data_IF_406451650121
#
_entry.id   IF_406451650121
#
_cell.length_a   1.000
_cell.length_b   1.000
_cell.length_c   1.000
_cell.angle_alpha   90.00
_cell.angle_beta   90.00
_cell.angle_gamma   90.00
#
_symmetry.space_group_name_H-M   'P 1'
#
loop_
_entity.id
_entity.type
_entity.pdbx_description
1 polymer ?
#
# COMPACT_ATOMS: atom_id res chain seq x y z
N UNK A 1 1.34 -10.63 18.48
CA UNK A 1 1.08 -9.99 17.22
C UNK A 1 0.47 -8.99 16.78
N UNK A 2 0.48 -8.35 16.12
CA UNK A 2 0.40 -6.44 15.78
C UNK A 2 -1.03 -6.53 15.41
N UNK A 3 -2.32 -5.54 15.71
CA UNK A 3 -3.41 -4.98 14.74
C UNK A 3 -3.27 -3.91 13.74
N UNK A 4 -3.55 -4.61 12.88
CA UNK A 4 -3.43 -3.62 11.62
C UNK A 4 -3.99 -2.20 11.63
N UNK A 5 -3.55 -1.23 11.81
CA UNK A 5 -4.14 -0.05 11.49
C UNK A 5 -5.06 0.52 10.88
N UNK A 6 -4.33 -0.24 9.36
CA UNK A 6 -4.99 -0.11 8.32
C UNK A 6 -6.80 -0.72 7.78
N UNK A 7 -6.50 -2.14 8.42
CA UNK A 7 -7.86 -2.77 8.03
C UNK A 7 -8.68 -2.60 9.24
N UNK A 8 -7.82 -2.12 10.97
CA UNK A 8 -9.06 -1.33 11.56
C UNK A 8 -10.02 -0.10 11.10
N UNK A 9 -9.01 0.86 10.35
CA UNK A 9 -9.94 2.18 9.60
C UNK A 9 -10.77 1.53 8.79
N UNK A 10 -10.67 0.66 7.85
CA UNK A 10 -11.40 -0.21 6.85
C UNK A 10 -12.95 -0.30 8.04
N UNK A 11 -12.46 -1.26 8.86
CA UNK A 11 -13.63 -1.67 9.95
C UNK A 11 -14.63 -0.85 10.49
N UNK A 12 -14.15 0.32 10.72
CA UNK A 12 -14.99 1.62 10.98
C UNK A 12 -14.99 2.80 10.00
N UNK A 13 -15.10 2.26 8.49
CA UNK A 13 -15.45 3.08 7.75
C UNK A 13 -14.81 4.76 7.21
N UNK A 14 -13.69 4.45 7.83
CA UNK A 14 -12.69 5.82 8.19
C UNK A 14 -11.39 5.69 7.12
N UNK A 15 -11.17 6.43 7.15
CA UNK A 15 -9.80 7.03 5.82
C UNK A 15 -8.77 6.85 6.17
N UNK A 16 -7.87 5.44 5.50
CA UNK A 16 -6.45 5.21 6.17
C UNK A 16 -5.39 6.08 5.83
N UNK A 17 -4.54 6.69 6.18
CA UNK A 17 -3.57 7.72 6.23
C UNK A 17 -2.20 7.30 5.54
N UNK A 18 -1.96 7.27 4.51
CA UNK A 18 -0.69 6.83 4.07
C UNK A 18 0.61 7.66 3.60
N UNK A 19 1.84 7.44 4.41
CA UNK A 19 2.88 8.07 2.93
C UNK A 19 3.53 7.14 2.10
N UNK A 20 4.12 7.23 1.40
CA UNK A 20 5.13 6.36 0.66
C UNK A 20 6.56 6.77 0.82
N UNK A 21 6.92 5.62 1.11
CA UNK A 21 8.83 5.52 1.06
C UNK A 21 9.68 4.72 0.36
N UNK A 22 10.61 5.44 -0.12
CA UNK A 22 11.17 4.72 -1.46
C UNK A 22 12.61 4.35 -0.86
N UNK A 23 12.90 5.13 0.74
CA UNK A 23 14.80 4.76 0.59
C UNK A 23 14.43 4.54 2.41
N UNK A 24 15.74 3.94 2.48
CA UNK A 24 15.97 3.51 4.04
C UNK A 24 16.20 4.60 4.84
N UNK A 25 15.43 5.12 5.64
CA UNK A 25 15.24 6.14 6.10
C UNK A 25 14.24 5.40 7.72
N UNK A 26 14.84 4.93 9.00
CA UNK A 26 14.11 4.44 9.72
C UNK A 26 13.71 5.33 11.02
N UNK A 27 14.08 6.55 10.71
CA UNK A 27 13.39 8.02 11.38
C UNK A 27 12.52 8.14 11.24
N UNK A 28 12.22 7.98 9.29
CA UNK A 28 10.83 8.00 9.07
C UNK A 28 9.52 7.50 9.35
N UNK A 29 9.50 6.28 9.78
CA UNK A 29 8.51 5.51 10.47
C UNK A 29 7.88 6.05 11.77
N UNK A 30 9.23 6.85 12.71
CA UNK A 30 8.84 7.25 13.95
C UNK A 30 7.93 8.85 13.43
N UNK A 31 8.76 9.69 12.89
CA UNK A 31 7.66 10.78 12.17
C UNK A 31 6.47 10.28 11.74
N UNK A 32 6.51 9.80 11.10
CA UNK A 32 5.10 9.11 10.45
C UNK A 32 4.06 8.59 11.06
N UNK A 33 4.51 7.77 12.60
CA UNK A 33 3.91 7.40 13.28
C UNK A 33 3.08 8.99 14.13
N UNK A 34 4.38 9.73 14.51
CA UNK A 34 4.24 10.61 15.37
C UNK A 34 3.34 11.34 14.90
N UNK A 35 3.46 11.73 13.73
CA UNK A 35 2.25 12.55 12.77
C UNK A 35 0.78 12.07 12.49
N UNK A 36 0.20 10.81 13.05
CA UNK A 36 -0.84 9.79 13.16
C UNK A 36 -1.17 9.29 12.20
N UNK A 37 -0.15 8.95 11.06
CA UNK A 37 -0.16 7.98 9.68
C UNK A 37 -0.44 6.85 10.02
N UNK A 38 -1.40 6.33 9.46
CA UNK A 38 -1.86 4.93 9.74
C UNK A 38 -0.82 3.95 9.31
N UNK A 39 -0.46 3.78 7.91
CA UNK A 39 0.29 2.92 6.47
C UNK A 39 1.25 3.70 6.59
N UNK A 40 2.43 3.26 6.22
CA UNK A 40 3.59 3.62 5.25
C UNK A 40 3.36 2.36 4.20
N UNK A 41 3.43 2.79 2.72
CA UNK A 41 3.56 2.61 1.40
C UNK A 41 5.23 2.21 1.32
N UNK A 42 5.79 0.89 1.34
CA UNK A 42 7.37 1.15 0.91
C UNK A 42 7.70 0.17 -0.21
N UNK A 43 7.95 1.12 -1.26
CA UNK A 43 8.58 1.17 -2.32
C UNK A 43 9.39 0.68 -2.83
N UNK A 44 9.19 -0.85 -3.28
CA UNK A 44 10.59 -1.68 -3.82
C UNK A 44 10.03 -1.81 -5.12
N UNK A 45 9.32 -1.62 -5.80
CA UNK A 45 9.21 -1.56 -7.43
C UNK A 45 10.25 -0.70 -8.44
N UNK A 46 10.10 0.58 -7.76
CA UNK A 46 10.64 1.96 -8.68
C UNK A 46 12.00 1.99 -7.47
N UNK A 47 12.19 1.67 -6.46
CA UNK A 47 13.52 1.96 -5.55
C UNK A 47 14.33 0.56 -5.05
N UNK A 48 15.34 0.23 -5.16
CA UNK A 48 16.46 -0.50 -4.63
C UNK A 48 16.69 -1.02 -2.56
N UNK A 49 16.48 -1.37 -2.46
CA UNK A 49 16.88 -1.62 -0.71
C UNK A 49 17.06 -3.24 -0.62
N UNK A 50 18.57 -2.90 0.09
CA UNK A 50 18.52 -4.74 0.87
C UNK A 50 17.49 -5.36 1.18
N UNK A 51 17.67 -6.23 1.35
CA UNK A 51 17.08 -7.47 1.95
C UNK A 51 16.53 -7.25 4.14
N UNK A 52 18.15 -6.65 4.32
CA UNK A 52 18.47 -6.40 5.50
C UNK A 52 17.96 -5.06 6.18
N UNK A 53 17.73 -4.04 4.94
CA UNK A 53 17.48 -2.45 4.82
C UNK A 53 15.71 -2.65 5.08
N UNK A 54 15.17 -3.86 4.30
CA UNK A 54 13.39 -3.99 4.53
C UNK A 54 13.42 -4.48 5.96
N UNK A 55 13.95 -5.41 6.20
CA UNK A 55 13.64 -6.38 7.48
C UNK A 55 13.81 -5.11 8.94
N UNK A 56 15.18 -4.54 8.73
CA UNK A 56 14.97 -3.39 9.31
C UNK A 56 13.71 -2.63 9.34
N UNK A 57 13.23 -1.61 8.82
CA UNK A 57 12.30 -0.99 8.41
C UNK A 57 11.26 -1.81 9.15
N UNK A 58 10.85 -2.89 8.52
CA UNK A 58 9.45 -3.53 9.44
C UNK A 58 9.67 -3.40 10.55
N UNK A 59 10.68 -4.15 11.63
CA UNK A 59 11.32 -4.63 12.83
C UNK A 59 10.63 -2.99 13.16
N UNK A 60 11.35 -1.38 12.68
CA UNK A 60 10.91 -0.30 13.64
C UNK A 60 9.69 -0.14 12.92
N UNK A 61 8.69 -0.62 12.33
CA UNK A 61 7.30 -0.43 12.15
C UNK A 61 6.29 -0.94 13.00
N UNK A 62 7.05 -2.19 13.77
CA UNK A 62 6.66 -2.85 15.10
C UNK A 62 6.89 -1.93 16.14
N UNK A 63 8.25 -1.67 16.31
CA UNK A 63 8.32 -0.61 17.83
C UNK A 63 7.86 0.79 17.51
N UNK A 64 7.34 1.18 16.17
CA UNK A 64 6.88 2.80 16.40
C UNK A 64 4.81 2.28 16.55
N UNK A 65 4.70 1.20 16.14
CA UNK A 65 3.37 0.68 15.98
C UNK A 65 2.68 1.50 14.76
N UNK A 66 3.31 1.03 13.42
CA UNK A 66 3.01 1.96 12.28
C UNK A 66 2.61 0.70 11.47
N UNK A 67 1.32 0.56 10.47
CA UNK A 67 1.57 -0.20 9.61
C UNK A 67 2.57 0.03 8.31
N UNK A 68 3.09 -1.60 7.73
CA UNK A 68 3.90 -1.27 6.42
C UNK A 68 3.45 -1.80 4.90
N UNK A 69 3.06 -1.40 4.39
CA UNK A 69 2.00 -2.01 3.05
C UNK A 69 3.17 -1.90 2.17
N UNK A 70 4.25 -2.95 1.57
CA UNK A 70 5.09 -3.90 1.10
C UNK A 70 4.84 -3.55 -0.64
N UNK A 71 5.06 -2.59 -1.66
CA UNK A 71 5.64 -3.01 -2.96
C UNK A 71 6.65 -3.57 -3.31
N UNK A 72 6.15 -4.74 -3.52
CA UNK A 72 7.80 -5.80 -3.63
C UNK A 72 7.99 -5.75 -5.28
N UNK A 73 9.10 -5.66 -5.69
CA UNK A 73 9.66 -5.81 -7.02
C UNK A 73 9.42 -6.99 -7.87
N UNK A 74 8.72 -7.97 -7.20
CA UNK A 74 8.56 -9.60 -7.82
C UNK A 74 7.12 -10.26 -7.36
N UNK A 75 6.39 -10.86 -7.75
CA UNK A 75 5.19 -12.07 -7.71
C UNK A 75 5.52 -12.89 -7.23
N UNK A 76 6.91 -13.12 -6.92
CA UNK A 76 7.34 -14.62 -6.73
C UNK A 76 6.76 -15.16 -5.33
N UNK A 77 5.86 -16.26 -5.25
CA UNK A 77 5.46 -16.93 -3.95
C UNK A 77 6.18 -16.69 -2.59
N UNK A 78 7.46 -17.05 -2.54
CA UNK A 78 8.19 -17.18 -1.28
C UNK A 78 8.72 -15.30 -1.12
N UNK A 79 9.18 -14.87 -1.71
CA UNK A 79 9.27 -13.15 -1.94
C UNK A 79 8.79 -12.67 -0.91
N UNK A 80 7.10 -12.94 -1.42
CA UNK A 80 5.79 -12.60 -0.94
C UNK A 80 5.99 -12.32 0.38
N UNK A 81 5.48 -13.56 0.77
CA UNK A 81 5.04 -14.22 2.02
C UNK A 81 6.25 -14.02 3.20
N UNK A 82 7.40 -14.37 2.98
CA UNK A 82 8.87 -13.65 3.55
C UNK A 82 8.57 -12.11 4.53
N UNK A 83 8.18 -10.99 3.59
CA UNK A 83 7.48 -9.89 4.05
C UNK A 83 7.07 -9.78 4.86
N UNK A 84 5.68 -10.27 4.82
CA UNK A 84 4.52 -11.03 6.10
C UNK A 84 5.24 -11.15 7.45
N UNK A 85 6.06 -12.36 7.03
CA UNK A 85 7.35 -13.17 7.75
C UNK A 85 7.77 -11.67 8.77
N UNK A 86 8.21 -11.22 8.05
CA UNK A 86 9.22 -10.11 8.53
C UNK A 86 8.11 -8.69 9.04
N UNK A 87 6.97 -9.03 9.08
CA UNK A 87 6.00 -8.01 10.06
C UNK A 87 5.79 -7.03 8.95
N UNK A 88 5.28 -7.21 7.39
CA UNK A 88 4.69 -6.06 6.45
C UNK A 88 3.22 -6.64 6.91
N UNK A 89 2.67 -5.63 7.23
CA UNK A 89 0.87 -5.33 7.91
C UNK A 89 0.33 -5.78 6.54
N UNK A 90 1.01 -5.55 4.99
CA UNK A 90 0.34 -5.76 3.74
C UNK A 90 1.12 -6.08 2.90
N UNK A 91 0.57 -6.32 1.34
CA UNK A 91 1.31 -5.94 0.51
C UNK A 91 0.61 -5.18 -1.13
N UNK A 92 1.19 -4.87 -1.27
CA UNK A 92 0.56 -3.76 -3.05
C UNK A 92 0.64 -4.51 -3.99
N UNK A 93 0.86 -5.37 -4.67
CA UNK A 93 0.77 -5.98 -5.56
C UNK A 93 0.50 -5.22 -7.42
N UNK A 94 1.40 -4.84 -7.66
CA UNK A 94 1.60 -3.62 -8.92
C UNK A 94 0.80 -4.80 -10.59
N UNK A 95 0.40 -4.15 -11.30
CA UNK A 95 -0.25 -4.68 -12.79
C UNK A 95 -0.83 -6.04 -12.48
N UNK A 96 -1.81 -6.32 -11.32
CA UNK A 96 -2.63 -6.58 -11.41
C UNK A 96 -3.62 -6.45 -12.85
N UNK A 97 -4.37 -7.52 -13.23
CA UNK A 97 -4.90 -7.04 -14.69
C UNK A 97 -6.20 -8.10 -14.83
N UNK A 98 -6.42 -9.46 -14.28
CA UNK A 98 -6.99 -10.56 -14.38
C UNK A 98 -7.09 -10.82 -13.00
N UNK A 99 -8.86 -11.20 -12.79
CA UNK A 99 -8.96 -11.98 -11.59
C UNK A 99 -8.13 -13.24 -11.13
N UNK A 100 -7.60 -13.76 -12.45
CA UNK A 100 -6.65 -15.30 -12.06
C UNK A 100 -5.57 -14.85 -11.41
N UNK A 101 -5.22 -13.39 -11.94
CA UNK A 101 -3.88 -13.30 -11.47
C UNK A 101 -3.80 -12.92 -9.76
N UNK A 102 -4.95 -12.64 -9.39
CA UNK A 102 -5.66 -11.98 -8.18
C UNK A 102 -5.76 -13.16 -7.20
N UNK A 103 -6.15 -13.87 -7.95
CA UNK A 103 -6.38 -15.54 -6.78
C UNK A 103 -5.30 -16.36 -6.73
N UNK A 104 -4.55 -15.97 -7.65
CA UNK A 104 -2.97 -16.52 -7.62
C UNK A 104 -2.25 -16.17 -6.36
N UNK A 105 -2.52 -14.51 -6.73
CA UNK A 105 -1.85 -13.54 -5.29
C UNK A 105 -2.09 -14.45 -4.25
N UNK A 106 -3.49 -14.27 -3.99
CA UNK A 106 -4.22 -14.49 -2.53
C UNK A 106 -3.61 -16.19 -1.92
N UNK A 107 -3.51 -17.18 -2.85
CA UNK A 107 -3.07 -18.33 -2.67
C UNK A 107 -1.67 -18.33 -2.63
N UNK A 108 -0.84 -17.51 -2.68
CA UNK A 108 0.45 -17.58 -2.41
C UNK A 108 0.63 -16.98 -0.66
N UNK A 109 -0.59 -15.77 -0.51
CA UNK A 109 0.05 -14.97 0.72
C UNK A 109 -1.12 -15.40 1.69
N UNK A 110 -1.99 -15.77 1.42
CA UNK A 110 -3.05 -16.38 2.62
C UNK A 110 -3.02 -17.87 3.11
N UNK A 111 -3.02 -17.70 4.51
CA UNK A 111 -3.15 -19.14 5.13
C UNK A 111 -4.59 -20.31 4.46
N UNK A 112 -4.43 -21.53 4.48
CA UNK A 112 -5.53 -22.27 4.22
C UNK A 112 -6.78 -21.71 5.30
N UNK A 113 -8.18 -21.56 5.06
CA UNK A 113 -8.58 -21.91 4.09
C UNK A 113 -8.82 -21.03 2.47
N UNK A 114 -8.20 -20.21 2.94
CA UNK A 114 -8.40 -18.82 1.94
C UNK A 114 -7.30 -18.84 0.78
N UNK A 115 -5.76 -19.44 1.39
CA UNK A 115 -4.55 -19.48 0.37
C UNK A 115 -3.74 -20.56 0.39
N UNK A 116 -2.75 -21.02 0.27
CA UNK A 116 -1.85 -22.17 0.57
C UNK A 116 0.07 -21.43 0.91
N UNK A 117 -0.42 -20.18 1.67
CA UNK A 117 0.71 -20.06 2.29
C UNK A 117 1.14 -21.08 2.83
N UNK A 118 2.76 -21.63 3.39
CA UNK A 118 3.38 -22.26 4.16
C UNK A 118 3.66 -21.72 5.44
N UNK A 119 3.82 -22.20 6.43
CA UNK A 119 3.86 -21.94 7.79
C UNK A 119 5.27 -21.93 8.24
N UNK A 120 5.77 -21.06 8.99
CA UNK A 120 6.74 -20.41 9.25
C UNK A 120 6.46 -19.69 10.54
N UNK A 121 6.47 -20.09 11.93
CA UNK A 121 6.32 -19.36 12.96
C UNK A 121 7.05 -18.46 13.98
N UNK A 122 8.44 -18.61 12.92
CA UNK A 122 9.54 -18.05 13.97
C UNK A 122 9.55 -16.63 13.71
N UNK A 123 9.17 -16.23 12.53
CA UNK A 123 9.10 -14.61 12.22
C UNK A 123 8.63 -13.76 13.05
N UNK A 124 9.07 -11.91 12.40
CA UNK A 124 8.61 -11.19 13.49
C UNK A 124 6.50 -10.97 13.86
N UNK A 125 6.14 -11.46 12.72
CA UNK A 125 4.97 -11.22 12.55
C UNK A 125 3.67 -12.59 13.56
N UNK A 126 4.84 -13.41 13.79
CA UNK A 126 4.14 -14.49 14.99
C UNK A 126 4.90 -14.44 16.55
N UNK A 127 5.34 -13.17 16.31
CA UNK A 127 6.17 -12.39 18.19
C UNK A 127 7.14 -13.96 18.26
N UNK A 128 7.97 -14.25 16.90
CA UNK A 128 9.02 -15.79 17.01
C UNK A 128 8.13 -16.79 17.93
N UNK A 129 7.75 -17.64 17.63
CA UNK A 129 7.31 -18.62 18.04
C UNK A 129 6.37 -18.73 19.23
N UNK A 130 5.89 -17.80 20.14
CA UNK A 130 5.23 -17.64 21.08
C UNK A 130 3.78 -18.15 21.10
N UNK A 131 2.73 -17.74 19.91
CA UNK A 131 1.79 -18.38 19.43
C UNK A 131 2.12 -19.95 18.75
N UNK A 132 0.76 -20.81 18.91
CA UNK A 132 0.42 -21.72 18.28
C UNK A 132 0.16 -21.66 16.88
N UNK A 133 0.39 -22.41 15.99
CA UNK A 133 -0.04 -22.71 14.62
C UNK A 133 -1.37 -22.24 14.14
N UNK A 134 -2.07 -22.33 14.93
CA UNK A 134 -3.81 -22.49 14.18
C UNK A 134 -4.08 -21.08 15.24
N UNK A 135 -3.45 -20.18 16.09
CA UNK A 135 -3.74 -18.90 16.66
C UNK A 135 -3.25 -17.77 15.94
N UNK A 136 -1.88 -18.26 15.29
CA UNK A 136 -1.22 -17.33 14.17
C UNK A 136 -1.42 -17.57 13.04
N UNK A 137 -2.00 -18.51 12.28
CA UNK A 137 -2.56 -18.29 11.00
C UNK A 137 -3.93 -17.96 10.71
N UNK A 138 -4.78 -18.08 11.85
CA UNK A 138 -5.96 -17.44 11.64
C UNK A 138 -5.70 -15.79 12.08
N UNK A 139 -4.54 -15.45 13.07
CA UNK A 139 -4.75 -14.12 13.44
C UNK A 139 -4.04 -13.06 11.78
N UNK A 140 -3.18 -14.02 11.09
CA UNK A 140 -2.54 -13.52 10.10
C UNK A 140 -3.67 -13.28 8.63
N UNK A 141 -4.57 -13.99 8.48
CA UNK A 141 -5.34 -14.17 7.32
C UNK A 141 -6.25 -12.80 7.97
N UNK A 142 -6.31 -12.28 9.27
CA UNK A 142 -7.44 -11.59 9.63
C UNK A 142 -6.78 -10.05 9.72
N UNK A 143 -5.14 -9.90 9.80
CA UNK A 143 -5.11 -9.02 10.59
C UNK A 143 -3.71 -8.73 9.44
N UNK A 144 -3.51 -9.52 8.13
CA UNK A 144 -2.82 -8.74 7.26
C UNK A 144 -3.68 -8.75 6.19
N UNK A 145 -3.35 -7.75 4.84
CA UNK A 145 -3.75 -7.24 3.29
C UNK A 145 -3.44 -7.56 2.63
N UNK A 146 -4.00 -7.76 1.82
CA UNK A 146 -3.75 -7.72 0.02
C UNK A 146 -4.14 -6.71 -0.75
N UNK A 147 -3.49 -5.96 -0.91
CA UNK A 147 -3.61 -4.45 -2.00
C UNK A 147 -3.23 -5.03 -3.52
N UNK A 148 -4.20 -5.08 -4.44
CA UNK A 148 -3.85 -4.84 -5.95
C UNK A 148 -4.02 -3.61 -6.43
N UNK A 149 -3.33 -3.77 -7.47
CA UNK A 149 -3.13 -2.36 -8.35
C UNK A 149 -3.71 -2.25 -9.45
N UNK A 150 -4.39 -1.33 -9.93
CA UNK A 150 -5.53 -1.27 -10.97
C UNK A 150 -4.93 0.00 -11.63
N UNK A 151 -4.03 -0.51 -12.56
CA UNK A 151 -2.89 0.15 -13.51
C UNK A 151 -2.98 0.09 -15.20
N UNK A 152 -3.83 -0.87 -15.48
CA UNK A 152 -4.11 -0.80 -17.14
C UNK A 152 -5.79 -0.82 -17.40
N UNK A 153 -5.80 -0.43 -18.51
CA UNK A 153 -7.10 -0.80 -19.64
C UNK A 153 -7.90 -1.80 -19.24
N UNK A 154 -7.14 -2.85 -19.11
CA UNK A 154 -7.63 -4.63 -18.95
C UNK A 154 -7.58 -4.67 -17.39
N UNK A 155 -7.40 -3.80 -16.88
CA UNK A 155 -7.30 -4.34 -15.27
C UNK A 155 -8.51 -3.53 -14.78
N UNK A 156 -9.02 -2.10 -15.17
CA UNK A 156 -10.51 -1.27 -15.39
C UNK A 156 -11.20 -2.00 -16.14
N UNK A 157 -11.22 -2.79 -16.70
CA UNK A 157 -12.73 -3.77 -17.50
C UNK A 157 -13.18 -4.97 -16.80
N UNK A 158 -11.63 -5.63 -16.00
CA UNK A 158 -11.67 -6.45 -15.04
C UNK A 158 -12.06 -5.72 -13.40
N UNK A 159 -12.64 -4.87 -13.30
CA UNK A 159 -11.95 -4.24 -11.85
C UNK A 159 -13.56 -4.97 -11.12
N UNK A 160 -14.28 -5.31 -11.51
CA UNK A 160 -15.75 -5.77 -10.88
C UNK A 160 -14.82 -7.38 -10.76
N UNK A 161 -14.40 -8.55 -11.48
CA UNK A 161 -13.85 -9.49 -11.34
C UNK A 161 -12.96 -9.22 -10.10
N UNK A 162 -11.81 -8.69 -10.21
CA UNK A 162 -10.47 -8.46 -9.47
C UNK A 162 -11.49 -8.35 -8.27
N UNK A 163 -12.17 -7.01 -7.68
CA UNK A 163 -12.04 -6.78 -6.66
C UNK A 163 -13.14 -8.22 -6.02
N UNK A 164 -14.31 -8.67 -6.85
CA UNK A 164 -14.85 -10.21 -6.24
C UNK A 164 -13.84 -11.37 -5.76
N UNK A 165 -12.53 -11.38 -6.13
CA UNK A 165 -12.12 -12.28 -5.29
C UNK A 165 -11.40 -12.00 -3.31
N UNK A 166 -12.37 -13.20 -3.31
CA UNK A 166 -11.97 -13.89 -1.89
C UNK A 166 -10.39 -13.54 -1.61
N UNK A 167 -10.11 -12.70 -0.49
CA UNK A 167 -8.99 -12.70 0.12
C UNK A 167 -8.21 -11.27 -0.70
N UNK A 168 -8.47 -10.51 -1.39
CA UNK A 168 -8.64 -9.48 -1.83
C UNK A 168 -9.18 -8.46 -1.06
N UNK A 169 -8.13 -7.82 -0.26
CA UNK A 169 -8.61 -6.55 1.00
C UNK A 169 -8.52 -5.44 0.11
N UNK A 170 -7.79 -4.80 -0.71
CA UNK A 170 -8.23 -3.62 -1.38
C UNK A 170 -7.88 -3.48 -2.72
N UNK A 171 -8.33 -2.40 -3.34
CA UNK A 171 -7.78 -2.10 -4.76
C UNK A 171 -7.63 -0.99 -4.47
N UNK A 172 -6.49 -0.92 -5.71
CA UNK A 172 -5.68 0.51 -4.99
C UNK A 172 -5.25 0.86 -6.84
N UNK A 173 -5.48 2.32 -6.86
CA UNK A 173 -5.58 2.82 -8.16
C UNK A 173 -4.01 3.26 -8.39
N UNK A 174 -3.62 3.11 -9.42
CA UNK A 174 -1.96 3.70 -9.91
C UNK A 174 -2.28 5.01 -11.10
N UNK A 175 -2.52 5.60 -11.17
CA UNK A 175 -3.21 6.59 -11.77
C UNK A 175 -2.23 7.50 -12.75
N UNK A 176 -0.81 7.12 -12.37
CA UNK A 176 -0.07 7.47 -13.17
C UNK A 176 0.25 6.88 -14.70
N UNK A 177 0.49 5.21 -14.33
CA UNK A 177 0.46 4.23 -15.44
C UNK A 177 -0.96 4.22 -15.97
N UNK A 178 -2.17 4.08 -15.54
CA UNK A 178 -3.08 4.20 -15.66
C UNK A 178 -3.38 5.62 -16.76
N UNK A 179 -3.19 6.49 -16.97
CA UNK A 179 -3.31 7.35 -17.44
C UNK A 179 -2.63 7.82 -18.48
N UNK A 180 -1.42 7.09 -18.30
CA UNK A 180 -0.23 7.00 -19.26
C UNK A 180 -0.62 6.17 -20.94
N UNK A 181 -1.44 4.85 -20.39
CA UNK A 181 -2.23 3.89 -21.21
C UNK A 181 -3.12 4.11 -21.70
N UNK A 182 -4.46 5.04 -20.95
CA UNK A 182 -5.78 5.27 -21.37
C UNK A 182 -5.30 6.18 -22.58
N UNK A 183 -4.45 7.30 -22.52
CA UNK A 183 -3.78 8.42 -23.27
C UNK A 183 -3.16 7.57 -24.86
N UNK A 184 -2.70 6.50 -24.67
CA UNK A 184 -1.95 6.01 -26.07
C UNK A 184 -2.92 5.12 -26.49
N UNK A 185 -4.05 4.73 -25.99
CA UNK A 185 -4.67 3.82 -26.58
C UNK A 185 -6.51 4.39 -26.74
N UNK A 186 -6.12 5.60 -26.36
CA UNK A 186 -7.73 6.49 -26.50
C UNK A 186 -9.05 5.97 -26.56
N UNK A 187 -8.74 5.35 -25.11
CA UNK A 187 -9.76 4.18 -25.14
C UNK A 187 -10.73 5.12 -24.06
N UNK A 188 -10.62 6.02 -22.87
CA UNK A 188 -11.52 6.62 -22.03
C UNK A 188 -10.42 7.78 -21.30
N UNK A 189 -11.50 8.41 -20.40
CA UNK A 189 -10.78 9.22 -19.72
C UNK A 189 -10.56 8.79 -17.90
N UNK A 190 -9.30 9.41 -17.59
CA UNK A 190 -8.92 8.67 -16.19
C UNK A 190 -10.12 9.14 -15.05
N UNK A 191 -10.91 9.62 -15.44
CA UNK A 191 -12.15 9.97 -14.45
C UNK A 191 -13.31 8.86 -14.35
N UNK A 192 -13.52 8.39 -16.03
CA UNK A 192 -14.15 7.27 -15.97
C UNK A 192 -13.88 6.30 -15.64
N UNK A 193 -12.61 5.83 -15.63
CA UNK A 193 -11.48 4.35 -15.12
C UNK A 193 -12.18 4.55 -14.09
N UNK A 194 -11.62 5.51 -12.94
CA UNK A 194 -12.38 5.96 -11.28
C UNK A 194 -13.19 5.31 -11.06
N UNK A 195 -14.35 6.32 -11.77
CA UNK A 195 -15.71 5.63 -11.51
C UNK A 195 -16.39 4.26 -11.81
N UNK A 196 -15.41 3.07 -12.53
CA UNK A 196 -15.53 2.30 -12.67
C UNK A 196 -14.99 0.97 -12.06
N UNK A 197 -13.66 1.68 -11.35
CA UNK A 197 -13.71 0.81 -10.17
C UNK A 197 -14.18 1.41 -9.30
N UNK A 198 -14.74 2.34 -8.66
CA UNK A 198 -15.27 2.48 -7.67
C UNK A 198 -16.31 1.83 -8.00
N UNK A 199 -17.28 1.64 -8.56
CA UNK A 199 -18.56 0.81 -8.79
C UNK A 199 -18.56 -0.48 -8.51
N UNK A 200 -17.23 -1.01 -8.81
CA UNK A 200 -17.03 -2.48 -8.89
C UNK A 200 -16.42 -3.17 -7.15
N UNK A 201 -15.89 -1.57 -6.40
CA UNK A 201 -15.50 -1.55 -5.29
C UNK A 201 -16.74 -1.94 -3.82
N UNK A 202 -17.37 -0.90 -4.63
CA UNK A 202 -18.66 -0.78 -3.37
C UNK A 202 -19.84 -2.07 -4.10
N UNK A 203 -19.89 -2.40 -5.30
CA UNK A 203 -20.66 -3.33 -5.48
C UNK A 203 -20.30 -5.14 -4.72
N UNK A 204 -18.58 -4.94 -4.84
CA UNK A 204 -18.00 -6.30 -3.47
C UNK A 204 -17.72 -5.81 -2.29
N UNK A 205 -18.50 -4.89 -1.70
CA UNK A 205 -18.38 -4.40 -0.57
C UNK A 205 -16.37 -4.60 0.30
N UNK A 206 -15.41 -3.76 -0.95
CA UNK A 206 -14.11 -3.96 -0.96
C UNK A 206 -13.63 -2.30 -0.45
N UNK A 207 -12.75 -2.19 0.19
CA UNK A 207 -12.44 -0.78 0.11
C UNK A 207 -11.79 -0.23 -0.99
N UNK A 208 -11.60 1.00 -1.54
CA UNK A 208 -10.44 1.59 -2.82
C UNK A 208 -9.63 2.03 -1.82
N UNK A 209 -8.11 2.73 -2.53
CA UNK A 209 -7.43 3.92 -2.42
C UNK A 209 -6.47 4.24 -3.90
N UNK A 210 -6.39 5.49 -3.61
CA UNK A 210 -5.14 6.26 -4.36
C UNK A 210 -4.30 7.37 -4.25
N UNK A 211 -3.36 7.69 -4.81
CA UNK A 211 -2.53 8.64 -4.39
C UNK A 211 -3.27 9.94 -4.44
N UNK A 212 -3.43 11.06 -3.58
CA UNK A 212 -3.88 12.14 -3.15
C UNK A 212 -3.28 13.07 -2.34
N UNK A 213 -2.31 13.52 -3.33
CA UNK A 213 -1.71 14.72 -2.44
C UNK A 213 -2.15 16.02 -2.40
N UNK A 214 -3.08 16.25 -3.26
CA UNK A 214 -3.69 17.51 -2.82
C UNK A 214 -4.74 17.67 -2.49
N UNK A 215 -4.98 18.80 -2.03
CA UNK A 215 -6.42 19.13 -1.19
C UNK A 215 -7.36 18.55 -1.97
N UNK A 216 -7.54 18.82 -3.89
CA UNK A 216 -8.24 18.77 -4.65
C UNK A 216 -8.29 17.32 -4.63
N UNK A 217 -7.25 16.96 -4.85
CA UNK A 217 -7.25 14.94 -4.94
C UNK A 217 -7.68 14.36 -3.93
N UNK A 218 -7.80 15.02 -2.50
CA UNK A 218 -8.31 14.68 -1.22
C UNK A 218 -9.50 14.49 -1.16
N UNK A 219 -9.71 15.38 -1.77
CA UNK A 219 -11.16 16.01 -1.52
C UNK A 219 -12.37 14.78 -2.03
N UNK A 220 -11.52 14.92 -3.59
CA UNK A 220 -12.24 14.01 -4.73
C UNK A 220 -12.09 12.57 -4.30
N UNK A 221 -10.87 12.47 -3.73
CA UNK A 221 -10.83 10.74 -3.41
C UNK A 221 -12.25 10.57 -2.55
N UNK A 222 -12.22 11.34 -1.32
CA UNK A 222 -13.19 11.03 -0.22
C UNK A 222 -14.54 11.06 -0.38
N UNK A 223 -14.82 12.45 -1.20
CA UNK A 223 -16.40 12.07 -1.83
C UNK A 223 -16.38 11.23 -2.26
N UNK A 224 -15.87 10.20 -3.43
CA UNK A 224 -16.39 8.85 -4.30
C UNK A 224 -15.72 7.62 -3.61
N UNK A 225 -15.61 8.23 -2.00
CA UNK A 225 -15.87 6.92 -1.23
C UNK A 225 -14.53 6.03 -0.94
N UNK A 226 -13.30 6.88 -1.15
CA UNK A 226 -11.53 5.90 -1.07
C UNK A 226 -11.27 6.07 0.61
N UNK A 227 -11.21 4.73 1.00
CA UNK A 227 -10.93 5.05 2.23
C UNK A 227 -9.59 4.03 2.66
N UNK A 228 -8.46 4.28 1.28
CA UNK A 228 -6.90 4.69 1.65
C UNK A 228 -6.92 5.82 0.76
N UNK A 229 -5.82 6.73 1.10
CA UNK A 229 -5.19 7.57 0.39
C UNK A 229 -3.76 7.76 0.67
N UNK A 230 -2.69 8.17 -0.42
CA UNK A 230 -0.97 8.36 0.00
C UNK A 230 -1.18 9.76 -0.31
N UNK A 231 -1.19 10.34 1.00
CA UNK A 231 -1.28 11.80 0.79
C UNK A 231 0.23 12.96 1.26
N UNK A 232 1.67 11.96 1.06
CA UNK A 232 2.68 12.83 1.20
C UNK A 232 3.60 11.41 0.46
N UNK A 233 5.10 11.82 0.51
CA UNK A 233 6.08 11.09 0.38
C UNK A 233 7.29 11.58 0.65
N UNK A 234 8.02 10.73 1.14
CA UNK A 234 9.86 11.28 1.61
C UNK A 234 10.35 12.24 0.48
N UNK A 235 10.58 12.07 -0.52
CA UNK A 235 10.90 13.06 -1.79
C UNK A 235 10.22 14.14 -2.18
N UNK A 236 8.83 14.05 -2.00
CA UNK A 236 8.61 15.39 -1.65
C UNK A 236 8.92 16.73 -0.28
N UNK A 237 8.87 16.07 0.43
CA UNK A 237 9.18 16.52 1.67
C UNK A 237 10.76 17.42 1.49
N UNK A 238 11.28 16.42 1.02
CA UNK A 238 13.03 16.74 0.77
C UNK A 238 12.94 17.96 -0.08
N UNK A 239 12.45 17.72 -1.52
CA UNK A 239 12.25 18.78 -2.70
C UNK A 239 11.76 19.81 -2.26
N UNK A 240 10.86 19.62 -1.01
CA UNK A 240 10.28 20.95 -0.62
C UNK A 240 11.06 22.06 0.61
N UNK A 241 11.84 21.23 1.25
CA UNK A 241 12.90 21.61 1.62
C UNK A 241 14.00 22.45 1.71
N UNK A 242 14.49 21.58 0.52
CA UNK A 242 15.92 21.92 0.20
C UNK A 242 15.68 22.99 -0.64
N UNK A 243 14.42 23.22 -0.83
CA UNK A 243 14.19 24.07 -2.33
C UNK A 243 13.82 25.29 -1.22
N UNK A 244 13.25 25.41 -0.03
CA UNK A 244 12.57 26.37 0.60
C UNK A 244 13.96 27.31 1.26
N UNK A 245 15.01 26.05 1.42
CA UNK A 245 16.83 26.55 2.29
C UNK A 245 17.01 27.70 1.04
N UNK A 246 16.99 26.78 0.16
CA UNK A 246 17.62 28.11 -1.21
C UNK A 246 16.85 29.40 -1.27
N UNK A 247 15.40 29.46 -1.18
CA UNK A 247 14.54 30.55 -1.42
C UNK A 247 14.85 31.31 -0.17
N UNK A 248 15.24 31.22 0.82
CA UNK A 248 15.73 31.59 1.93
C UNK A 248 16.87 32.14 2.04
N UNK A 249 18.01 31.56 1.12
CA UNK A 249 19.38 32.36 1.04
C UNK A 249 19.26 33.51 0.81
N UNK A 250 18.38 33.12 -1.05
CA UNK A 250 18.65 33.96 -2.55
C UNK A 250 17.83 35.58 -1.67
N UNK A 251 16.86 35.09 -1.35
CA UNK A 251 15.97 36.50 -0.71
C UNK A 251 16.99 37.17 0.17
N UNK A 252 17.76 36.29 1.24
CA UNK A 252 18.33 37.23 2.07
C UNK A 252 19.86 37.74 2.05
N UNK A 253 20.48 36.94 1.44
CA UNK A 253 22.16 37.49 0.66
C UNK A 253 22.27 37.84 -0.41
N UNK A 254 21.17 37.70 -1.54
CA UNK A 254 21.23 37.93 -2.88
C UNK A 254 20.46 39.23 -4.01
N UNK A 255 19.07 38.96 -3.04
CA UNK A 255 17.93 39.70 -3.16
C UNK A 255 18.24 41.38 -2.50
N UNK A 256 19.85 41.77 -2.23
CA UNK A 256 20.49 42.77 -1.68
C UNK A 256 21.41 43.57 -2.37
N UNK A 257 21.55 44.09 -3.44
CA UNK A 257 22.31 44.86 -4.29
C UNK A 257 21.58 45.49 -5.06
#
# INVERSE_FOLDING_TARGET
>A
MRQSKTLKRFGEGKLARTTCLGHYIPSFLFHAAHNDYDCIWLDLEHRAMSELQVQSLLAYSHLFDIDVMVRPPTREKVALYRYLEEGAAGLLIPHVSTPEEAEELVAAIKFPPVGERGIDNAGLDADYGIHDAANYTAWANRETFLAVQIETPLAVHNAEAIAAVEGVDLIFLGPGDLQLRLDLENQMALSEAIEIVNNACQKAGKPWGCPAPTTEMLTSAHQQGAQLVVISKESGGWRSELKRGIDIFASTCEGGL
#
